data_IF_182751114436
#
_entry.id   IF_182751114436
#
_cell.length_a   1.000
_cell.length_b   1.000
_cell.length_c   1.000
_cell.angle_alpha   90.00
_cell.angle_beta   90.00
_cell.angle_gamma   90.00
#
_symmetry.space_group_name_H-M   'P 1'
#
loop_
_entity.id
_entity.type
_entity.pdbx_description
1 polymer ?
#
# COMPACT_ATOMS: atom_id res chain seq x y z
N UNK A 1 18.82 -25.56 -25.04
CA UNK A 1 18.94 -25.44 -23.53
C UNK A 1 18.53 -24.36 -22.73
N UNK A 2 16.99 -24.35 -22.50
CA UNK A 2 16.34 -23.30 -22.18
C UNK A 2 16.95 -23.04 -20.50
N UNK A 3 17.21 -21.89 -20.70
CA UNK A 3 18.17 -21.06 -19.40
C UNK A 3 16.50 -21.11 -17.92
N UNK A 4 17.18 -22.47 -17.10
CA UNK A 4 16.98 -22.87 -16.12
C UNK A 4 17.13 -22.43 -14.99
N UNK A 5 17.67 -21.04 -14.75
CA UNK A 5 18.13 -19.94 -13.90
C UNK A 5 16.64 -18.12 -14.22
N UNK A 6 16.47 -18.42 -15.28
CA UNK A 6 15.19 -17.78 -15.50
C UNK A 6 14.09 -17.49 -14.62
N UNK A 7 13.43 -18.31 -14.23
CA UNK A 7 11.40 -18.76 -13.71
C UNK A 7 12.36 -18.64 -12.04
N UNK A 8 13.61 -18.83 -11.59
CA UNK A 8 13.78 -18.81 -9.89
C UNK A 8 13.51 -17.02 -9.55
N UNK A 9 14.81 -16.66 -10.82
CA UNK A 9 14.95 -14.62 -10.50
C UNK A 9 13.34 -14.18 -9.94
N UNK A 10 12.53 -14.42 -11.40
CA UNK A 10 11.62 -13.99 -10.67
C UNK A 10 10.31 -14.53 -9.96
N UNK A 11 10.36 -15.29 -9.30
CA UNK A 11 9.70 -15.60 -8.78
C UNK A 11 10.26 -15.49 -7.49
N UNK A 12 11.82 -15.06 -6.79
CA UNK A 12 11.94 -14.87 -5.56
C UNK A 12 12.05 -13.33 -5.64
N UNK A 13 11.71 -12.55 -6.93
CA UNK A 13 11.89 -11.03 -6.64
C UNK A 13 10.41 -10.79 -6.77
N UNK A 14 9.59 -11.46 -7.04
CA UNK A 14 7.89 -11.09 -6.39
C UNK A 14 7.54 -11.71 -5.05
N UNK A 15 8.66 -13.00 -4.27
CA UNK A 15 8.45 -13.33 -2.80
C UNK A 15 8.36 -12.38 -1.94
N UNK A 16 9.89 -11.86 -2.67
CA UNK A 16 10.30 -10.69 -1.57
C UNK A 16 9.13 -9.58 -1.94
N UNK A 17 8.74 -8.65 -2.65
CA UNK A 17 8.02 -7.84 -2.87
C UNK A 17 6.80 -8.28 -2.22
N UNK A 18 5.81 -9.57 -2.08
CA UNK A 18 5.02 -10.03 -1.40
C UNK A 18 5.26 -9.91 -0.21
N UNK A 19 6.45 -10.04 0.84
CA UNK A 19 6.43 -10.48 2.48
C UNK A 19 7.07 -8.75 2.32
N UNK A 20 7.97 -8.27 1.79
CA UNK A 20 8.44 -6.83 1.96
C UNK A 20 6.91 -5.53 1.88
N UNK A 21 6.62 -5.65 0.90
CA UNK A 21 5.13 -4.60 0.71
C UNK A 21 4.24 -4.92 0.61
N UNK A 22 3.98 -6.12 -0.08
CA UNK A 22 2.44 -6.49 0.51
C UNK A 22 1.83 -6.70 1.61
N UNK A 23 2.68 -7.80 2.07
CA UNK A 23 2.07 -7.91 3.88
C UNK A 23 3.04 -7.50 4.72
N UNK A 24 3.29 -6.93 4.45
CA UNK A 24 4.76 -5.86 5.38
C UNK A 24 4.71 -6.05 6.56
N UNK A 25 5.27 -6.45 6.99
CA UNK A 25 5.32 -7.10 8.53
C UNK A 25 5.61 -8.72 8.49
N UNK A 26 6.98 -8.59 8.87
CA UNK A 26 7.21 -9.95 9.13
C UNK A 26 9.05 -9.35 10.01
N UNK A 27 10.03 -9.88 11.31
CA UNK A 27 11.44 -9.63 11.18
C UNK A 27 11.30 -10.47 9.70
N UNK A 28 13.24 -10.23 9.47
CA UNK A 28 13.13 -11.04 7.75
C UNK A 28 13.52 -12.87 7.99
N UNK A 29 13.03 -13.41 9.01
CA UNK A 29 13.74 -14.48 9.40
C UNK A 29 12.47 -15.24 8.93
N UNK A 30 11.46 -15.31 8.83
CA UNK A 30 10.51 -16.22 8.53
C UNK A 30 9.43 -15.88 7.04
N UNK A 31 9.86 -16.50 5.92
CA UNK A 31 8.75 -16.11 5.02
C UNK A 31 7.88 -17.12 5.13
N UNK A 32 6.66 -16.53 4.69
CA UNK A 32 5.57 -17.43 5.24
C UNK A 32 5.05 -18.59 4.03
N UNK A 33 4.21 -19.74 4.62
CA UNK A 33 5.13 -21.02 3.89
C UNK A 33 3.77 -20.87 2.04
N UNK A 34 2.22 -19.91 2.49
CA UNK A 34 1.80 -19.73 1.57
C UNK A 34 2.29 -18.38 0.16
N UNK A 35 2.68 -18.23 0.80
CA UNK A 35 3.64 -16.88 -0.47
C UNK A 35 4.45 -17.76 -0.91
N UNK A 36 5.55 -18.97 -0.54
CA UNK A 36 6.60 -20.06 -1.47
C UNK A 36 5.12 -20.53 -2.05
N UNK A 37 4.37 -21.09 -1.58
CA UNK A 37 3.24 -21.66 -2.32
C UNK A 37 2.70 -20.59 -4.07
N UNK A 38 2.07 -19.63 -3.69
CA UNK A 38 1.45 -19.43 -4.36
C UNK A 38 2.61 -18.46 -5.74
N UNK A 39 3.36 -18.12 -5.24
CA UNK A 39 4.89 -17.76 -6.01
C UNK A 39 4.86 -18.81 -6.90
N UNK A 40 4.86 -20.34 -6.83
CA UNK A 40 5.14 -21.12 -8.10
C UNK A 40 3.92 -21.14 -8.77
N UNK A 41 3.15 -20.23 -9.07
CA UNK A 41 2.26 -19.80 -10.12
C UNK A 41 2.17 -18.64 -10.33
N UNK A 42 2.91 -17.49 -11.30
CA UNK A 42 2.28 -16.51 -11.55
C UNK A 42 1.38 -15.78 -11.66
N UNK A 43 1.03 -16.89 -12.42
CA UNK A 43 -1.11 -15.86 -12.98
C UNK A 43 -1.61 -16.23 -11.95
N UNK A 44 -1.68 -17.05 -11.04
CA UNK A 44 -2.42 -17.09 -9.74
C UNK A 44 -1.86 -15.96 -8.78
N UNK A 45 -0.57 -15.56 -8.45
CA UNK A 45 -0.20 -14.66 -8.18
C UNK A 45 -1.49 -13.22 -8.04
N UNK A 46 -1.38 -13.35 -10.18
CA UNK A 46 -1.79 -11.73 -10.46
C UNK A 46 -3.38 -11.89 -10.32
N UNK A 47 -3.91 -12.55 -10.16
CA UNK A 47 -5.40 -12.66 -9.57
C UNK A 47 -5.71 -12.41 -8.57
N UNK A 48 -4.68 -12.76 -7.39
CA UNK A 48 -4.95 -13.22 -6.29
C UNK A 48 -5.59 -12.06 -5.20
N UNK A 49 -6.31 -11.47 -4.46
CA UNK A 49 -6.79 -10.80 -3.95
C UNK A 49 -6.34 -10.14 -2.55
N UNK A 50 -4.56 -9.43 -3.32
CA UNK A 50 -3.61 -9.24 -2.18
C UNK A 50 -4.07 -7.88 -1.32
N UNK A 51 -5.18 -6.96 -2.03
CA UNK A 51 -5.63 -5.80 -0.92
C UNK A 51 -6.38 -6.16 0.37
N UNK A 52 -7.52 -7.71 -0.24
CA UNK A 52 -8.55 -8.36 0.30
C UNK A 52 -7.64 -8.81 2.02
N UNK A 53 -6.86 -9.41 1.61
CA UNK A 53 -5.77 -10.40 2.28
C UNK A 53 -5.05 -9.49 3.12
N UNK A 54 -4.46 -8.21 2.85
CA UNK A 54 -4.09 -7.36 3.65
C UNK A 54 -4.87 -6.30 4.46
N UNK A 55 -5.80 -6.31 4.06
CA UNK A 55 -6.76 -5.31 4.66
C UNK A 55 -6.95 -5.88 5.67
N UNK A 56 -7.56 -7.38 5.87
CA UNK A 56 -8.04 -8.22 7.09
C UNK A 56 -7.17 -8.78 8.15
N UNK A 57 -5.75 -8.98 7.23
CA UNK A 57 -4.30 -8.80 8.19
C UNK A 57 -4.13 -7.81 9.05
N UNK A 58 -4.50 -6.57 8.43
CA UNK A 58 -3.97 -4.98 9.36
C UNK A 58 -5.22 -5.16 10.00
N UNK A 59 -6.56 -5.13 9.86
CA UNK A 59 -7.74 -4.92 11.21
C UNK A 59 -7.71 -5.94 12.32
N UNK A 60 -7.10 -7.23 11.59
CA UNK A 60 -7.02 -8.32 12.81
C UNK A 60 -5.60 -7.93 13.74
N UNK A 61 -4.69 -7.36 13.56
CA UNK A 61 -3.75 -6.38 13.86
C UNK A 61 -3.93 -5.13 14.96
N UNK A 62 -5.10 -4.66 14.30
CA UNK A 62 -5.39 -3.59 15.34
C UNK A 62 -5.99 -3.70 16.28
N UNK A 63 -7.46 -4.88 15.93
CA UNK A 63 -7.96 -5.51 17.04
C UNK A 63 -6.99 -5.92 17.92
N UNK A 64 -5.83 -7.04 17.66
CA UNK A 64 -5.51 -7.47 18.71
C UNK A 64 -4.54 -6.50 19.69
N UNK A 65 -4.08 -5.21 18.81
CA UNK A 65 -3.49 -4.48 19.55
C UNK A 65 -3.97 -3.79 20.40
N UNK A 66 -5.60 -2.96 19.94
CA UNK A 66 -6.83 -2.49 21.23
C UNK A 66 -6.84 -3.21 22.02
N UNK A 67 -7.35 -4.24 21.75
CA UNK A 67 -7.56 -5.88 22.99
C UNK A 67 -6.73 -6.11 24.69
N UNK A 68 -5.10 -5.96 23.55
CA UNK A 68 -3.89 -7.01 24.58
C UNK A 68 -2.92 -6.06 24.79
N UNK A 69 -2.77 -4.85 24.00
CA UNK A 69 -1.89 -4.13 24.80
C UNK A 69 -2.14 -2.68 24.87
N UNK A 70 -3.29 -2.09 24.32
CA UNK A 70 -4.08 -0.40 24.50
C UNK A 70 -4.96 -0.55 25.62
N UNK A 71 -5.53 -1.76 25.88
CA UNK A 71 -6.45 -1.49 26.50
C UNK A 71 -8.18 -0.54 25.99
N UNK A 72 -8.09 -0.55 25.20
CA UNK A 72 -9.03 0.36 24.29
C UNK A 72 -8.43 1.66 24.09
N UNK A 73 -7.21 2.25 24.33
CA UNK A 73 -6.93 3.47 24.26
C UNK A 73 -5.52 3.87 23.96
N UNK A 74 -5.47 4.13 22.82
CA UNK A 74 -4.34 4.69 21.90
C UNK A 74 -3.20 5.60 22.95
N UNK A 75 -2.16 5.52 23.62
CA UNK A 75 -1.40 6.36 24.26
C UNK A 75 -0.50 6.40 23.31
N UNK A 76 0.11 5.99 22.33
CA UNK A 76 1.10 6.16 21.13
C UNK A 76 1.12 5.56 20.13
N UNK A 77 1.81 6.97 19.11
CA UNK A 77 1.29 6.61 17.70
C UNK A 77 1.64 4.85 17.57
N UNK A 78 1.22 4.37 16.71
CA UNK A 78 1.69 2.94 15.88
C UNK A 78 1.40 2.80 14.57
N UNK A 79 2.31 2.43 13.94
CA UNK A 79 2.52 2.30 12.47
C UNK A 79 2.26 0.90 12.43
N UNK A 80 1.31 0.38 10.92
CA UNK A 80 0.63 -0.90 10.46
C UNK A 80 1.37 -0.74 9.37
N UNK A 81 2.40 -2.21 9.17
CA UNK A 81 3.26 -1.93 7.57
C UNK A 81 1.73 -2.66 7.08
N UNK A 82 2.46 -2.65 5.44
CA UNK A 82 1.57 -3.41 4.59
C UNK A 82 0.66 -2.45 3.59
N UNK A 83 -0.55 -2.54 2.81
CA UNK A 83 -1.14 -2.48 2.27
C UNK A 83 -1.95 -0.59 2.68
N UNK A 84 -1.33 -0.26 4.08
CA UNK A 84 -1.74 0.79 4.18
C UNK A 84 -0.64 1.71 3.94
N UNK A 85 0.81 1.45 3.35
CA UNK A 85 1.33 2.39 2.72
C UNK A 85 1.11 3.03 1.29
N UNK A 86 0.38 2.11 0.25
CA UNK A 86 0.11 2.12 -1.07
C UNK A 86 -1.21 3.20 -0.64
N UNK A 87 -1.96 2.89 0.46
CA UNK A 87 -3.22 3.56 0.28
C UNK A 87 -2.85 4.93 0.84
N UNK A 88 -1.79 5.05 1.75
CA UNK A 88 -1.49 6.63 1.98
C UNK A 88 -0.96 6.93 1.43
N UNK A 89 -0.18 6.75 0.25
CA UNK A 89 0.42 7.42 -1.21
C UNK A 89 -0.55 7.62 -1.95
N UNK A 90 -1.48 7.39 -2.30
CA UNK A 90 -2.66 7.38 -2.92
C UNK A 90 -3.53 8.60 -2.38
N UNK A 91 -4.17 8.33 -1.54
CA UNK A 91 -4.86 9.54 -0.49
C UNK A 91 -3.86 10.60 -0.73
N UNK A 92 -2.34 10.69 -0.40
CA UNK A 92 -2.20 12.20 -1.00
C UNK A 92 -1.82 12.67 -2.27
N UNK A 93 -1.93 11.67 -3.06
CA UNK A 93 -1.83 12.15 -4.59
C UNK A 93 -3.32 12.20 -5.24
N UNK A 94 -4.76 12.02 -4.20
CA UNK A 94 -5.52 12.65 -4.44
C UNK A 94 -5.99 13.91 -4.08
N UNK A 95 -4.80 14.70 -2.82
CA UNK A 95 -5.13 15.97 -2.29
C UNK A 95 -3.96 16.79 -2.77
N UNK A 96 -4.19 17.76 -3.94
CA UNK A 96 -2.96 18.30 -4.62
C UNK A 96 -2.03 19.00 -3.51
N UNK A 97 -2.47 19.85 -2.56
CA UNK A 97 -2.11 20.06 -1.26
C UNK A 97 -0.75 19.51 -0.68
N UNK A 98 -1.46 17.81 -0.63
CA UNK A 98 -0.37 16.86 0.01
C UNK A 98 0.81 16.97 -1.03
N UNK A 99 0.18 16.35 -2.29
CA UNK A 99 1.18 15.82 -2.83
C UNK A 99 2.06 16.58 -3.39
N UNK A 100 1.89 18.25 -3.61
CA UNK A 100 2.63 19.16 -3.80
C UNK A 100 3.99 19.13 -2.60
N UNK A 101 3.44 18.93 -1.59
CA UNK A 101 4.10 19.02 -0.10
C UNK A 101 4.91 17.71 -0.31
N UNK A 102 4.44 16.86 0.20
CA UNK A 102 4.81 15.28 0.82
C UNK A 102 5.47 14.33 -0.41
N UNK A 103 4.98 14.61 -1.26
CA UNK A 103 5.59 13.79 -2.27
C UNK A 103 6.39 14.26 -3.95
N UNK A 104 7.08 13.50 -4.44
CA UNK A 104 8.06 13.63 -5.37
C UNK A 104 8.07 12.06 -6.46
N UNK A 105 8.25 12.80 -7.72
CA UNK A 105 8.12 12.03 -8.72
C UNK A 105 9.65 11.01 -9.01
N UNK A 106 9.54 10.14 -9.13
CA UNK A 106 10.52 8.82 -8.89
C UNK A 106 11.27 8.48 -10.37
N UNK A 107 12.64 9.27 -10.22
CA UNK A 107 13.33 9.61 -11.65
C UNK A 107 13.67 8.33 -12.39
N UNK A 108 13.14 8.29 -13.81
CA UNK A 108 13.12 6.85 -14.53
C UNK A 108 12.30 6.37 -13.92
N UNK A 109 11.32 6.60 -13.62
CA UNK A 109 9.85 5.57 -13.72
C UNK A 109 9.05 6.34 -15.59
N UNK A 110 9.14 5.08 -15.97
CA UNK A 110 8.59 5.26 -17.52
C UNK A 110 7.40 5.24 -17.36
N UNK A 111 6.14 5.76 -18.74
CA UNK A 111 4.78 5.69 -18.97
C UNK A 111 4.47 4.17 -18.74
N UNK A 112 4.88 3.69 -19.08
CA UNK A 112 4.49 1.54 -18.53
C UNK A 112 4.65 1.43 -17.35
N UNK A 113 5.20 1.87 -16.31
CA UNK A 113 5.14 1.67 -14.94
C UNK A 113 4.30 1.95 -14.09
N UNK A 114 3.37 0.96 -13.18
CA UNK A 114 2.36 1.13 -11.85
C UNK A 114 2.46 2.38 -11.38
N UNK A 115 1.36 3.15 -11.31
CA UNK A 115 0.99 3.93 -11.11
C UNK A 115 1.66 4.25 -9.75
N UNK A 116 1.65 3.46 -9.04
CA UNK A 116 2.34 2.95 -7.28
C UNK A 116 3.92 3.12 -7.16
N UNK A 117 4.61 3.32 -8.89
CA UNK A 117 6.51 3.40 -8.74
C UNK A 117 6.02 4.86 -9.32
N UNK A 118 5.57 5.42 -9.65
CA UNK A 118 5.93 7.23 -9.98
C UNK A 118 5.82 8.24 -8.92
N UNK A 119 6.00 7.54 -7.99
CA UNK A 119 5.21 8.91 -7.04
C UNK A 119 5.91 8.42 -5.95
N UNK A 120 6.48 8.93 -4.90
CA UNK A 120 7.28 8.52 -3.70
C UNK A 120 6.97 9.73 -2.62
N UNK A 121 7.07 9.31 -1.45
CA UNK A 121 7.44 10.56 -0.30
C UNK A 121 8.37 10.78 -0.33
N UNK A 122 8.72 12.77 0.05
CA UNK A 122 9.75 12.92 0.05
C UNK A 122 10.60 12.35 1.34
N UNK A 123 11.75 12.44 1.20
CA UNK A 123 12.63 11.85 2.09
C UNK A 123 13.04 12.58 3.41
N UNK A 124 11.93 12.95 4.57
CA UNK A 124 12.46 13.87 5.56
C UNK A 124 13.05 13.30 6.83
N UNK A 125 14.08 12.15 6.81
CA UNK A 125 14.80 11.35 7.78
C UNK A 125 13.58 10.88 8.73
N UNK A 126 12.61 10.98 8.90
CA UNK A 126 11.89 10.10 9.42
C UNK A 126 11.38 8.97 8.94
N UNK A 127 10.28 8.03 9.59
CA UNK A 127 9.33 6.63 9.25
C UNK A 127 8.22 7.39 8.35
N UNK A 128 7.66 8.53 9.00
CA UNK A 128 6.23 9.02 8.49
C UNK A 128 6.35 10.65 8.85
N UNK A 129 4.86 11.72 8.12
CA UNK A 129 4.65 12.69 8.29
C UNK A 129 4.34 12.75 9.84
N UNK A 130 4.60 14.06 10.63
CA UNK A 130 3.85 14.06 11.71
C UNK A 130 2.49 14.84 11.32
N UNK A 131 1.56 14.34 12.45
CA UNK A 131 0.22 14.63 11.55
C UNK A 131 -0.37 16.08 11.69
N UNK A 132 0.38 16.59 12.77
CA UNK A 132 0.32 18.52 13.03
C UNK A 132 0.81 19.21 11.20
N UNK A 133 1.33 18.25 11.10
CA UNK A 133 2.25 18.85 9.80
C UNK A 133 1.31 18.47 8.63
N UNK A 134 0.37 17.44 8.23
CA UNK A 134 -0.14 17.15 7.24
C UNK A 134 -1.41 17.89 7.66
N UNK A 135 -2.08 18.20 8.40
CA UNK A 135 -3.19 19.39 8.91
C UNK A 135 -3.19 20.59 8.74
N UNK A 136 -2.00 21.17 8.72
CA UNK A 136 -0.86 22.04 8.42
C UNK A 136 -1.33 22.25 6.60
N UNK A 137 -1.19 21.57 5.88
CA UNK A 137 -0.74 21.15 4.49
C UNK A 137 -2.01 21.34 4.00
N UNK A 138 -3.15 20.46 4.93
CA UNK A 138 -4.25 20.45 4.59
C UNK A 138 -5.51 21.63 4.71
N UNK A 139 -4.98 22.43 5.78
CA UNK A 139 -5.52 23.94 5.92
C UNK A 139 -6.82 23.97 5.84
N UNK A 140 -7.80 24.23 4.81
CA UNK A 140 -9.12 24.13 4.79
C UNK A 140 -9.86 23.68 3.59
N UNK A 141 -8.94 23.16 2.64
CA UNK A 141 -9.37 22.42 1.53
C UNK A 141 -9.70 21.10 1.08
N UNK A 142 -10.88 21.24 0.65
CA UNK A 142 -11.80 20.38 0.20
C UNK A 142 -11.78 19.41 -0.37
N UNK A 143 -10.82 19.99 -1.61
CA UNK A 143 -10.70 19.46 -3.17
C UNK A 143 -9.72 17.99 -3.26
N UNK A 144 -10.47 17.49 -3.30
CA UNK A 144 -10.10 15.81 -3.44
C UNK A 144 -10.74 15.21 -4.62
N UNK A 145 -9.26 14.94 -5.50
CA UNK A 145 -9.34 14.68 -7.00
C UNK A 145 -9.44 13.23 -7.63
N UNK A 146 -10.53 12.85 -8.27
CA UNK A 146 -10.33 11.31 -8.41
C UNK A 146 -9.27 10.78 -9.73
N UNK A 147 -8.65 10.22 -8.70
CA UNK A 147 -7.56 9.91 -10.08
C UNK A 147 -7.47 8.55 -10.25
N UNK A 148 -8.60 7.47 -10.08
CA UNK A 148 -8.66 6.73 -10.45
C UNK A 148 -10.00 6.59 -11.38
N UNK A 149 -9.91 5.80 -12.80
CA UNK A 149 -11.10 5.86 -13.42
C UNK A 149 -12.21 5.00 -13.02
N UNK A 150 -13.43 5.17 -12.47
CA UNK A 150 -14.10 3.64 -12.21
C UNK A 150 -14.13 2.80 -13.86
N UNK A 151 -14.05 1.78 -13.20
CA UNK A 151 -15.23 1.10 -14.07
C UNK A 151 -16.48 0.85 -14.30
N UNK A 152 -16.83 0.38 -15.41
CA UNK A 152 -18.48 1.15 -15.82
C UNK A 152 -19.55 -0.16 -14.70
N UNK A 153 -18.61 -0.95 -14.15
CA UNK A 153 -19.51 -1.83 -13.01
C UNK A 153 -19.78 -0.77 -11.80
N UNK A 154 -18.48 0.14 -11.49
CA UNK A 154 -18.52 0.87 -10.32
C UNK A 154 -18.83 1.95 -10.27
N UNK A 155 -19.07 2.55 -11.80
CA UNK A 155 -19.99 3.99 -11.84
C UNK A 155 -21.42 4.15 -11.54
N UNK A 156 -22.00 2.53 -11.80
CA UNK A 156 -23.36 2.23 -11.22
C UNK A 156 -23.34 2.17 -9.47
N UNK A 157 -22.46 1.68 -9.38
CA UNK A 157 -22.17 1.74 -7.73
C UNK A 157 -22.27 2.83 -6.92
N UNK A 158 -21.20 4.03 -8.10
CA UNK A 158 -20.95 5.21 -7.36
C UNK A 158 -22.06 6.44 -7.36
N UNK A 159 -23.05 6.31 -8.38
CA UNK A 159 -24.53 6.52 -8.77
C UNK A 159 -25.13 6.50 -7.68
N UNK A 160 -25.48 5.18 -6.87
CA UNK A 160 -26.24 4.57 -5.87
C UNK A 160 -25.53 5.24 -4.29
N UNK A 161 -24.63 5.44 -4.23
CA UNK A 161 -23.53 6.05 -3.21
C UNK A 161 -23.96 7.29 -2.75
N UNK A 162 -23.83 8.13 -3.88
CA UNK A 162 -24.14 9.48 -3.81
C UNK A 162 -25.94 10.28 -3.67
N UNK A 163 -26.88 9.71 -3.80
CA UNK A 163 -28.15 9.65 -3.71
C UNK A 163 -28.08 9.29 -1.85
#
# INVERSE_FOLDING_TARGET
MEDACGGDRLQVAVLLFLSTIVKGGRRFNSIHPFGLKIVNDLEEVKKFPWGRITFEDTMNQIDHLMKKRLNGKVKVDHLFGGFIVPLEVLAFECIPELSKQFQEGVIGANDGCPRMCKKKFKDNGMTCFPLKEVNQALGTTKDIISIMQPSVAEETLLLDIME
#
